data_IF_067242837315
#
_entry.id   IF_067242837315
#
_cell.length_a   1.000
_cell.length_b   1.000
_cell.length_c   1.000
_cell.angle_alpha   90.00
_cell.angle_beta   90.00
_cell.angle_gamma   90.00
#
_symmetry.space_group_name_H-M   'P 1'
#
loop_
_entity.id
_entity.type
_entity.pdbx_description
1 polymer ?
#
# COMPACT_ATOMS: atom_id res chain seq x y z
N UNK A 1 2.65 -16.34 3.97
CA UNK A 1 3.86 -17.42 4.37
C UNK A 1 3.31 -18.83 3.94
N UNK A 2 3.77 -19.89 3.46
CA UNK A 2 3.17 -21.37 3.26
C UNK A 2 3.38 -22.24 4.71
N UNK A 3 2.47 -22.92 4.36
CA UNK A 3 2.49 -23.94 5.71
C UNK A 3 1.92 -25.06 5.47
N UNK A 4 2.39 -25.84 6.10
CA UNK A 4 1.87 -27.68 5.55
C UNK A 4 1.46 -27.97 7.24
N UNK A 5 0.48 -29.02 7.44
CA UNK A 5 0.05 -29.99 8.22
C UNK A 5 0.82 -30.70 8.28
N UNK A 6 1.40 -31.06 9.94
CA UNK A 6 2.31 -32.21 9.71
C UNK A 6 1.66 -32.63 11.46
N UNK A 7 1.97 -34.12 11.63
CA UNK A 7 1.24 -34.55 13.22
C UNK A 7 2.64 -35.04 13.78
N UNK A 8 3.48 -34.64 14.68
CA UNK A 8 4.68 -34.71 15.51
C UNK A 8 4.31 -35.60 16.54
N UNK A 9 4.81 -36.87 17.48
CA UNK A 9 4.75 -37.30 18.37
C UNK A 9 3.28 -37.54 18.78
N UNK A 10 1.96 -37.43 17.67
CA UNK A 10 0.91 -37.47 18.16
C UNK A 10 0.02 -36.24 17.81
N UNK A 11 0.78 -35.18 17.89
CA UNK A 11 -0.08 -33.67 17.99
C UNK A 11 0.09 -33.16 16.42
N UNK A 12 -1.21 -32.78 16.46
CA UNK A 12 -1.08 -32.06 14.99
C UNK A 12 -0.86 -30.48 15.52
N UNK A 13 0.21 -29.75 14.18
CA UNK A 13 1.04 -28.88 13.74
C UNK A 13 0.94 -28.41 12.80
N UNK A 14 1.31 -27.10 12.92
CA UNK A 14 1.09 -26.36 11.26
C UNK A 14 2.65 -25.61 11.29
N UNK A 15 3.09 -26.03 10.28
CA UNK A 15 4.60 -25.41 10.22
C UNK A 15 5.05 -24.86 9.15
N UNK A 16 5.76 -23.58 9.41
CA UNK A 16 6.22 -22.76 8.42
C UNK A 16 7.34 -23.47 7.76
N UNK A 17 7.37 -22.82 6.59
CA UNK A 17 7.72 -22.98 5.30
C UNK A 17 9.10 -22.21 4.84
N UNK A 18 10.37 -22.41 4.94
CA UNK A 18 11.16 -21.75 3.75
C UNK A 18 10.89 -21.00 3.17
N UNK A 19 9.75 -20.85 2.31
CA UNK A 19 8.92 -20.33 1.01
C UNK A 19 8.43 -19.11 1.10
N UNK A 20 8.47 -18.12 0.09
CA UNK A 20 7.64 -17.21 0.03
C UNK A 20 6.76 -17.30 -0.87
N UNK A 21 5.21 -17.30 0.39
CA UNK A 21 3.26 -17.27 -0.38
C UNK A 21 3.20 -16.23 -1.11
N UNK A 22 3.66 -14.95 -0.89
CA UNK A 22 3.18 -13.41 -1.42
C UNK A 22 4.44 -12.66 -1.19
N UNK A 23 4.42 -11.66 -2.10
CA UNK A 23 4.67 -10.41 -1.65
C UNK A 23 3.48 -9.43 -1.72
N UNK A 24 3.30 -8.72 -1.01
CA UNK A 24 2.60 -7.92 -0.74
C UNK A 24 2.53 -6.48 -1.06
N UNK A 25 3.54 -6.21 -2.14
CA UNK A 25 4.29 -4.76 -3.13
C UNK A 25 3.93 -4.67 -4.24
N UNK A 26 3.83 -3.43 -4.75
CA UNK A 26 3.20 -2.86 -6.13
C UNK A 26 1.75 -4.09 -7.03
N UNK A 27 2.34 -4.57 -7.51
CA UNK A 27 1.08 -5.80 -8.58
C UNK A 27 0.95 -6.88 -7.06
N UNK A 28 1.39 -6.55 -6.58
CA UNK A 28 1.53 -8.10 -5.35
C UNK A 28 -0.04 -7.41 -4.42
N UNK A 29 0.16 -5.96 -4.19
CA UNK A 29 -0.93 -5.70 -3.10
C UNK A 29 -2.13 -5.64 -3.98
N UNK A 30 -2.89 -5.81 -5.16
CA UNK A 30 -4.35 -6.12 -5.35
C UNK A 30 -4.58 -7.63 -5.65
N UNK A 31 -3.42 -7.87 -5.56
CA UNK A 31 -3.40 -9.49 -5.43
C UNK A 31 -3.94 -10.07 -4.21
N UNK A 32 -3.02 -9.20 -3.05
CA UNK A 32 -3.13 -9.52 -1.85
C UNK A 32 -4.54 -9.40 -1.63
N UNK A 33 -5.06 -8.12 -1.69
CA UNK A 33 -6.36 -7.58 -1.40
C UNK A 33 -7.09 -8.72 -1.71
N UNK A 34 -7.35 -9.23 -3.44
CA UNK A 34 -8.48 -10.16 -3.44
C UNK A 34 -8.38 -11.30 -2.99
N UNK A 35 -7.06 -11.73 -2.59
CA UNK A 35 -6.78 -13.07 -1.93
C UNK A 35 -7.64 -13.08 -0.25
N UNK A 36 -7.30 -11.70 0.37
CA UNK A 36 -7.74 -11.83 1.25
C UNK A 36 -9.49 -10.91 1.64
N UNK A 37 -9.51 -10.32 1.30
CA UNK A 37 -10.73 -9.56 1.59
C UNK A 37 -11.71 -9.58 -0.27
N UNK A 38 -11.35 -10.65 -0.78
CA UNK A 38 -12.37 -11.18 -2.64
C UNK A 38 -12.86 -9.68 -3.19
N UNK A 39 -12.23 -8.22 -2.63
CA UNK A 39 -12.92 -7.51 -3.78
C UNK A 39 -12.48 -6.32 -3.54
N UNK A 40 -12.01 -5.28 -4.70
CA UNK A 40 -11.41 -4.07 -4.21
C UNK A 40 -12.34 -2.96 -3.31
N UNK A 41 -11.12 -2.94 -2.63
CA UNK A 41 -11.65 -1.37 -1.79
C UNK A 41 -12.77 -0.53 -2.11
N UNK A 42 -13.26 0.27 -1.16
CA UNK A 42 -13.92 1.29 -1.72
C UNK A 42 -13.24 2.63 -1.55
N UNK A 43 -12.04 2.58 -0.35
CA UNK A 43 -10.87 3.83 -0.07
C UNK A 43 -9.68 2.84 -0.04
N UNK A 44 -8.54 3.86 -0.91
CA UNK A 44 -7.43 3.52 -0.72
C UNK A 44 -6.24 4.58 -0.21
N UNK A 45 -5.25 4.22 0.53
CA UNK A 45 -4.62 4.88 0.61
C UNK A 45 -3.27 5.08 0.86
N UNK A 46 -2.42 5.65 0.00
CA UNK A 46 -0.42 4.72 -0.03
C UNK A 46 -0.14 6.57 0.14
N UNK A 47 1.80 6.31 -0.14
CA UNK A 47 2.20 6.92 0.33
C UNK A 47 3.62 6.70 -0.94
N UNK A 48 3.83 5.73 -1.68
CA UNK A 48 4.88 5.52 -2.07
C UNK A 48 4.40 4.84 -3.73
N UNK A 49 5.67 4.45 -4.75
CA UNK A 49 4.79 3.58 -6.20
C UNK A 49 4.83 2.36 -5.78
N UNK A 50 4.98 1.75 -4.57
CA UNK A 50 4.35 0.39 -4.13
C UNK A 50 3.14 0.44 -3.95
N UNK A 51 2.58 1.32 -3.94
CA UNK A 51 0.80 1.39 -4.03
C UNK A 51 0.21 1.85 -4.96
N UNK A 52 0.98 2.00 -5.86
CA UNK A 52 0.21 2.40 -7.12
C UNK A 52 -0.55 1.63 -7.97
N UNK A 53 -0.53 0.49 -7.91
CA UNK A 53 -1.53 -0.80 -8.68
C UNK A 53 -2.63 -1.22 -7.79
N UNK A 54 -2.60 -0.85 -6.40
CA UNK A 54 -3.75 -0.59 -5.05
C UNK A 54 -4.73 0.32 -5.49
N UNK A 55 -3.87 1.84 -5.36
CA UNK A 55 -4.95 2.67 -5.75
C UNK A 55 -5.79 2.79 -7.18
N UNK A 56 -5.23 2.16 -8.59
CA UNK A 56 -5.72 2.29 -9.57
C UNK A 56 -6.17 1.07 -9.10
N UNK A 57 -6.15 0.11 -8.91
CA UNK A 57 -7.66 -1.13 -8.65
C UNK A 57 -8.39 -0.54 -8.39
N UNK A 58 -8.26 -0.03 -6.78
CA UNK A 58 -9.31 0.43 -6.35
C UNK A 58 -10.40 1.08 -6.61
N UNK A 59 -9.60 2.07 -7.88
CA UNK A 59 -10.28 3.93 -8.39
C UNK A 59 -10.76 3.22 -10.11
N UNK A 60 -10.38 2.11 -10.18
CA UNK A 60 -10.57 1.64 -12.03
C UNK A 60 -12.01 1.14 -12.22
N UNK A 61 -12.48 1.08 -11.42
CA UNK A 61 -14.48 0.61 -11.12
C UNK A 61 -15.45 1.71 -11.80
N UNK A 62 -16.52 1.56 -11.81
CA UNK A 62 -17.45 2.86 -12.44
C UNK A 62 -18.32 3.35 -11.19
N UNK A 63 -18.07 2.87 -10.23
CA UNK A 63 -18.76 3.21 -8.96
C UNK A 63 -17.99 4.38 -8.18
N UNK A 64 -18.29 4.95 -7.13
CA UNK A 64 -17.75 5.84 -6.58
C UNK A 64 -16.90 5.60 -5.99
N UNK A 65 -15.47 5.81 -6.02
CA UNK A 65 -14.31 5.24 -5.16
C UNK A 65 -13.17 6.63 -4.61
N UNK A 66 -12.55 6.39 -3.83
CA UNK A 66 -11.31 7.16 -3.37
C UNK A 66 -10.12 6.28 -2.93
N UNK A 67 -8.85 6.79 -3.62
CA UNK A 67 -8.13 7.16 -3.62
C UNK A 67 -7.06 8.42 -2.69
N UNK A 68 -6.39 7.90 -2.44
CA UNK A 68 -5.25 9.19 -1.36
C UNK A 68 -3.80 8.71 -1.95
N UNK A 69 -2.75 9.92 -1.89
CA UNK A 69 -1.46 9.74 -1.28
C UNK A 69 -0.90 10.80 -0.31
N UNK A 70 -0.43 10.38 1.03
CA UNK A 70 0.37 11.03 1.90
C UNK A 70 1.67 11.64 1.20
N UNK A 71 1.67 12.71 0.88
CA UNK A 71 2.61 13.48 0.64
C UNK A 71 3.87 13.56 1.49
N UNK A 72 4.94 12.62 1.61
CA UNK A 72 6.06 13.44 3.07
C UNK A 72 6.82 14.31 2.03
N UNK A 73 6.31 15.71 2.83
CA UNK A 73 6.87 17.12 2.56
C UNK A 73 7.32 17.98 3.33
N UNK A 74 7.12 17.38 4.76
CA UNK A 74 7.25 18.20 5.58
C UNK A 74 8.60 18.25 6.20
N UNK A 75 10.02 18.17 5.91
CA UNK A 75 11.00 18.37 6.84
C UNK A 75 11.33 19.30 8.32
N UNK A 76 10.30 20.10 8.34
CA UNK A 76 10.33 20.47 10.04
C UNK A 76 9.69 19.32 11.12
N UNK A 77 8.59 18.96 10.73
CA UNK A 77 8.07 18.24 11.37
C UNK A 77 8.01 16.24 11.26
N UNK A 78 8.19 16.03 10.21
CA UNK A 78 8.51 14.52 10.05
C UNK A 78 9.74 14.34 8.94
N UNK A 79 9.62 13.53 7.78
CA UNK A 79 10.82 13.17 7.44
C UNK A 79 10.51 13.85 5.39
N UNK A 80 10.89 15.07 5.42
CA UNK A 80 10.91 14.82 3.37
C UNK A 80 11.50 13.95 2.85
N UNK A 81 10.17 13.38 2.12
CA UNK A 81 11.51 12.35 1.06
C UNK A 81 10.53 12.53 -0.12
N UNK A 82 11.26 12.61 -1.50
CA UNK A 82 10.77 13.07 -2.82
C UNK A 82 11.73 12.02 -3.64
N UNK A 83 11.97 13.21 -4.94
CA UNK A 83 12.82 12.52 -6.22
C UNK A 83 14.14 11.57 -6.25
N UNK A 84 14.57 11.91 -4.72
CA UNK A 84 16.27 11.88 -4.79
C UNK A 84 16.17 10.84 -3.29
N UNK A 85 14.79 10.47 -2.93
CA UNK A 85 15.00 9.22 -1.76
C UNK A 85 15.48 8.09 -2.70
N UNK A 86 16.20 6.99 -1.72
CA UNK A 86 16.33 5.96 -1.99
C UNK A 86 15.40 4.82 -1.45
N UNK A 87 14.69 5.23 -0.27
CA UNK A 87 12.91 4.93 -0.17
C UNK A 87 12.27 5.97 -0.55
N UNK A 88 11.37 5.03 -1.17
CA UNK A 88 9.97 6.20 -1.77
C UNK A 88 10.51 6.81 -3.11
N UNK A 89 11.84 6.29 -3.77
CA UNK A 89 12.24 6.84 -5.39
C UNK A 89 10.95 6.42 -6.05
N UNK A 90 10.75 8.12 -6.44
CA UNK A 90 9.52 8.23 -7.15
C UNK A 90 8.17 7.85 -6.60
N UNK A 91 7.09 8.86 -6.82
CA UNK A 91 5.91 8.98 -6.35
C UNK A 91 5.34 8.82 -7.92
N UNK A 92 4.88 8.36 -8.52
CA UNK A 92 4.76 8.01 -9.87
C UNK A 92 3.29 8.33 -9.40
N UNK A 93 2.61 8.07 -8.52
CA UNK A 93 1.08 8.71 -7.66
C UNK A 93 0.84 9.95 -7.42
N UNK A 94 2.05 10.61 -7.49
CA UNK A 94 2.37 12.44 -7.52
C UNK A 94 1.93 12.50 -8.63
N UNK A 95 2.45 12.42 -9.13
CA UNK A 95 2.21 12.64 -11.04
C UNK A 95 1.09 12.63 -11.95
N UNK A 96 1.04 11.33 -11.85
CA UNK A 96 -0.51 10.62 -12.70
C UNK A 96 -1.20 10.93 -11.64
N UNK A 97 -1.37 10.78 -10.14
CA UNK A 97 -2.91 10.76 -9.15
C UNK A 97 -3.64 11.97 -9.58
N UNK A 98 -3.21 13.01 -10.10
CA UNK A 98 -4.10 13.95 -10.73
C UNK A 98 -5.01 13.10 -11.87
N UNK A 99 -4.49 12.56 -12.67
CA UNK A 99 -5.23 11.81 -13.76
C UNK A 99 -5.99 10.86 -13.50
N UNK A 100 -5.43 10.13 -12.69
CA UNK A 100 -6.82 9.42 -11.62
C UNK A 100 -7.55 9.58 -10.76
N UNK A 101 -7.30 10.67 -10.85
CA UNK A 101 -8.70 11.27 -9.64
C UNK A 101 -8.23 11.61 -8.68
N UNK A 102 -6.99 10.52 -7.84
CA UNK A 102 -6.68 10.54 -6.74
C UNK A 102 -6.50 12.09 -5.71
N UNK A 103 -6.43 11.91 -4.42
CA UNK A 103 -6.28 13.22 -3.57
C UNK A 103 -4.87 13.11 -3.11
N UNK A 104 -3.95 13.99 -3.41
CA UNK A 104 -2.72 14.41 -3.21
C UNK A 104 -2.19 14.83 -1.47
N UNK A 105 -2.29 14.62 -0.44
CA UNK A 105 -2.56 14.85 1.04
C UNK A 105 -1.21 15.97 1.35
N UNK A 106 -0.95 16.88 1.70
CA UNK A 106 0.50 17.70 1.86
C UNK A 106 0.84 17.20 3.74
N UNK A 107 1.85 16.77 3.92
CA UNK A 107 2.03 16.83 5.88
C UNK A 107 1.64 17.97 6.34
N UNK A 108 2.52 19.03 5.09
CA UNK A 108 2.90 20.23 5.08
C UNK A 108 2.32 21.31 5.63
N UNK A 109 1.18 21.00 4.90
CA UNK A 109 0.28 22.28 4.61
C UNK A 109 -1.34 21.77 4.88
N UNK A 110 -1.55 20.67 5.22
CA UNK A 110 -2.82 19.94 5.39
C UNK A 110 -3.22 19.20 6.83
N UNK A 111 -1.94 18.76 7.41
CA UNK A 111 -2.05 18.42 8.80
C UNK A 111 -1.54 19.45 10.03
N UNK A 112 -2.70 19.95 10.71
CA UNK A 112 -1.72 20.48 11.98
C UNK A 112 -1.13 20.26 12.95
N UNK A 113 -1.19 18.83 12.79
CA UNK A 113 -0.34 18.09 13.41
C UNK A 113 0.37 16.98 12.79
N UNK A 114 1.56 16.32 13.42
CA UNK A 114 2.31 15.29 13.08
C UNK A 114 1.90 13.95 14.31
N UNK A 115 2.54 13.92 15.29
CA UNK A 115 2.32 13.28 16.46
C UNK A 115 1.37 13.40 17.08
N UNK A 116 1.05 12.67 18.17
CA UNK A 116 -0.34 12.22 19.27
C UNK A 116 0.18 13.26 20.74
#
# INVERSE_FOLDING_TARGET
MTTTYEVRNGTPLIVKQPEIDSINDKVGKPVGIHRFIGCPPVIAVGNSDGDFEMLEWTTGGADPRLAMIAHHDDDEHEWAYDRDSHIGRRVSGLVEGSRHGWKIISMKNDWKRIDP
#
